data_IF_233535982818
#
_entry.id   IF_233535982818
#
_cell.length_a   1.000
_cell.length_b   1.000
_cell.length_c   1.000
_cell.angle_alpha   90.00
_cell.angle_beta   90.00
_cell.angle_gamma   90.00
#
_symmetry.space_group_name_H-M   'P 1'
#
loop_
_entity.id
_entity.type
_entity.pdbx_description
1 polymer ?
#
# COMPACT_ATOMS: atom_id res chain seq x y z
N UNK A 1 19.55 0.28 15.11
CA UNK A 1 18.97 1.90 15.00
C UNK A 1 18.68 2.24 16.39
N UNK A 2 18.61 3.66 16.51
CA UNK A 2 18.29 4.70 17.90
C UNK A 2 16.88 4.43 18.14
N UNK A 3 15.50 4.06 17.00
CA UNK A 3 14.34 3.71 17.35
C UNK A 3 14.03 2.33 18.29
N UNK A 4 14.93 1.28 17.99
CA UNK A 4 15.30 0.03 18.80
C UNK A 4 14.97 0.39 20.04
N UNK A 5 15.93 0.99 20.90
CA UNK A 5 16.12 1.20 22.11
C UNK A 5 15.21 1.95 23.14
N UNK A 6 13.87 2.70 21.86
CA UNK A 6 12.70 2.75 22.61
C UNK A 6 11.52 1.77 22.79
N UNK A 7 11.83 0.97 22.17
CA UNK A 7 10.96 -0.51 21.84
C UNK A 7 10.92 -1.26 23.41
N UNK A 8 9.46 -1.38 24.08
CA UNK A 8 9.61 -2.49 25.14
C UNK A 8 10.00 -3.27 25.05
N UNK A 9 11.29 -4.25 25.62
CA UNK A 9 11.64 -5.52 25.30
C UNK A 9 10.95 -6.51 25.40
N UNK A 10 10.28 -5.98 26.07
CA UNK A 10 8.46 -7.51 26.70
C UNK A 10 7.68 -7.24 24.86
N UNK A 11 7.86 -6.07 24.46
CA UNK A 11 6.66 -6.27 23.37
C UNK A 11 6.86 -6.99 21.96
N UNK A 12 5.84 -7.73 21.79
CA UNK A 12 5.62 -8.77 20.72
C UNK A 12 6.36 -8.22 18.92
N UNK A 13 6.48 -6.57 19.01
CA UNK A 13 7.13 -5.83 18.06
C UNK A 13 8.77 -6.08 18.22
N UNK A 14 9.56 -5.84 19.43
CA UNK A 14 10.56 -6.07 19.94
C UNK A 14 11.18 -7.62 19.38
N UNK A 15 9.99 -8.25 19.98
CA UNK A 15 10.52 -10.17 19.43
C UNK A 15 11.02 -10.27 17.92
N UNK A 16 9.79 -10.04 17.52
CA UNK A 16 9.58 -9.79 15.86
C UNK A 16 10.88 -9.03 15.57
N UNK A 17 11.60 -8.14 15.47
CA UNK A 17 12.04 -7.45 14.85
C UNK A 17 13.45 -8.09 15.23
N UNK A 18 13.87 -8.78 16.54
CA UNK A 18 15.17 -9.96 16.64
C UNK A 18 14.99 -10.98 15.95
N UNK A 19 14.26 -11.51 15.08
CA UNK A 19 14.24 -12.53 13.89
C UNK A 19 13.66 -12.05 12.27
N UNK A 20 13.20 -10.77 12.43
CA UNK A 20 12.73 -10.27 11.04
C UNK A 20 14.36 -9.66 10.46
N UNK A 21 13.89 -9.80 8.97
CA UNK A 21 14.48 -8.25 8.02
C UNK A 21 13.83 -7.43 8.45
N UNK A 22 14.11 -5.64 8.56
CA UNK A 22 13.71 -4.89 8.49
C UNK A 22 14.53 -3.42 7.86
N UNK A 23 14.15 -2.92 7.44
CA UNK A 23 14.54 -1.58 6.83
C UNK A 23 13.37 0.09 7.45
N UNK A 24 14.52 0.68 7.32
CA UNK A 24 14.24 2.02 8.57
C UNK A 24 14.14 3.25 7.26
N UNK A 25 14.51 2.81 6.38
CA UNK A 25 14.94 3.88 5.40
C UNK A 25 14.25 3.57 3.80
N UNK A 26 12.66 3.22 4.42
CA UNK A 26 11.65 3.15 3.19
C UNK A 26 10.68 3.97 3.51
N UNK A 27 10.61 4.39 2.18
CA UNK A 27 9.70 5.81 1.84
C UNK A 27 8.22 5.01 1.46
N UNK A 28 7.43 5.83 1.32
CA UNK A 28 5.99 5.92 0.99
C UNK A 28 6.17 6.57 -0.42
N UNK A 29 5.18 6.35 -1.08
CA UNK A 29 4.87 6.93 -2.59
C UNK A 29 3.97 8.44 -2.15
N UNK A 30 3.98 9.13 -3.18
CA UNK A 30 3.80 10.69 -3.60
C UNK A 30 2.35 10.54 -4.55
N UNK A 31 1.14 10.72 -4.06
CA UNK A 31 0.64 11.86 -2.66
C UNK A 31 0.27 10.41 -1.58
N UNK A 32 0.79 10.68 -0.13
CA UNK A 32 1.16 10.14 0.46
C UNK A 32 -0.40 9.93 1.47
N UNK A 33 -1.22 9.29 0.53
CA UNK A 33 -2.42 9.26 0.94
C UNK A 33 -2.62 7.60 1.00
N UNK A 34 -3.71 7.17 1.95
CA UNK A 34 -4.27 5.68 1.94
C UNK A 34 -4.41 4.96 1.34
N UNK A 35 -5.54 5.33 0.35
CA UNK A 35 -6.04 4.71 -0.94
C UNK A 35 -5.18 4.24 -1.75
N UNK A 36 -4.41 5.09 -2.44
CA UNK A 36 -3.04 5.06 -3.08
C UNK A 36 -2.14 4.42 -2.44
N UNK A 37 -1.56 4.74 -1.56
CA UNK A 37 -0.57 4.23 -0.73
C UNK A 37 -0.76 2.45 -1.10
N UNK A 38 -1.63 2.02 -0.20
CA UNK A 38 -2.51 0.95 -0.23
C UNK A 38 -2.31 -0.25 -1.67
N UNK A 39 -2.52 0.48 -2.39
CA UNK A 39 -2.91 -0.04 -3.79
C UNK A 39 -1.38 -0.26 -4.79
N UNK A 40 -0.08 0.71 -4.35
CA UNK A 40 1.10 0.93 -4.63
C UNK A 40 1.52 -0.37 -3.91
N UNK A 41 1.09 -0.76 -2.58
CA UNK A 41 1.61 -1.84 -1.78
C UNK A 41 0.84 -3.58 -2.33
N UNK A 42 0.08 -3.64 -2.60
CA UNK A 42 -0.52 -3.99 -3.55
C UNK A 42 -0.53 -4.47 -4.63
N UNK A 43 -0.05 -3.56 -5.28
CA UNK A 43 0.03 -4.08 -6.98
C UNK A 43 1.39 -3.99 -7.06
N UNK A 44 2.43 -3.46 -6.46
CA UNK A 44 4.17 -3.36 -6.60
C UNK A 44 4.12 -2.21 -7.77
N UNK A 45 3.37 -1.25 -7.45
CA UNK A 45 3.54 -0.33 -9.03
C UNK A 45 3.29 0.96 -7.95
N UNK A 46 3.55 1.97 -9.32
CA UNK A 46 3.30 3.65 -8.41
C UNK A 46 1.71 4.13 -8.66
N UNK A 47 1.34 5.12 -8.64
CA UNK A 47 -0.24 5.75 -9.19
C UNK A 47 -0.48 5.95 -10.35
N UNK A 48 0.82 6.48 -10.57
CA UNK A 48 0.55 6.29 -12.64
C UNK A 48 0.63 5.33 -13.46
N UNK A 49 0.64 4.48 -12.77
CA UNK A 49 0.57 3.27 -13.47
C UNK A 49 -0.68 2.14 -12.69
N UNK A 50 -1.19 2.35 -11.72
CA UNK A 50 -2.64 1.77 -11.40
C UNK A 50 -3.45 2.62 -10.83
N UNK A 51 -3.34 4.17 -11.49
CA UNK A 51 -4.83 4.72 -11.85
C UNK A 51 -4.92 5.55 -10.33
N UNK A 52 -4.96 4.76 -9.22
CA UNK A 52 -5.35 5.93 -8.15
C UNK A 52 -4.88 6.77 -7.52
N UNK A 53 -4.76 8.20 -7.23
CA UNK A 53 -4.58 9.12 -6.62
C UNK A 53 -4.49 9.60 -5.12
N UNK A 54 -5.51 9.09 -5.02
CA UNK A 54 -6.37 9.37 -3.64
C UNK A 54 -7.53 9.00 -3.49
N UNK A 55 -8.10 9.48 -2.40
CA UNK A 55 -9.60 8.83 -2.07
C UNK A 55 -10.50 9.68 -2.64
N UNK A 56 -10.56 10.70 -3.03
CA UNK A 56 -11.57 11.15 -4.16
C UNK A 56 -10.82 11.93 -5.02
N UNK A 57 -11.02 11.81 -6.81
CA UNK A 57 -11.07 12.77 -7.37
C UNK A 57 -11.68 13.55 -7.98
N UNK A 58 -11.62 14.54 -8.83
CA UNK A 58 -12.68 15.78 -8.98
C UNK A 58 -12.56 15.00 -10.72
N UNK A 59 -14.29 14.66 -10.92
CA UNK A 59 -14.50 14.73 -12.32
C UNK A 59 -14.34 15.94 -13.38
N UNK A 60 -13.95 15.98 -14.14
CA UNK A 60 -13.67 17.60 -14.62
C UNK A 60 -14.86 17.50 -16.02
N UNK A 61 -15.34 16.42 -16.39
CA UNK A 61 -16.22 16.26 -17.10
C UNK A 61 -17.86 15.89 -16.44
N UNK A 62 -18.04 15.99 -15.36
CA UNK A 62 -19.39 15.73 -14.34
C UNK A 62 -19.31 16.63 -13.74
N UNK A 63 -18.46 17.32 -13.47
CA UNK A 63 -18.02 18.85 -12.23
C UNK A 63 -18.49 17.84 -11.08
N UNK A 64 -18.13 16.66 -10.97
CA UNK A 64 -18.34 16.26 -9.48
C UNK A 64 -17.28 15.54 -8.59
N UNK A 65 -16.92 15.86 -7.54
CA UNK A 65 -16.07 14.89 -6.58
C UNK A 65 -16.73 13.47 -6.64
N UNK A 66 -15.94 12.42 -7.01
CA UNK A 66 -15.95 11.43 -7.18
C UNK A 66 -15.30 10.11 -5.95
N UNK A 67 -15.46 9.44 -5.49
CA UNK A 67 -14.77 8.27 -4.41
C UNK A 67 -14.26 7.39 -5.28
N UNK A 68 -12.98 7.27 -5.29
CA UNK A 68 -11.55 6.17 -6.03
C UNK A 68 -11.47 5.51 -4.59
N UNK A 69 -12.23 4.81 -4.39
CA UNK A 69 -11.64 3.37 -2.99
C UNK A 69 -12.42 2.15 -3.56
N UNK A 70 -12.84 1.53 -4.92
CA UNK A 70 -12.98 0.74 -5.51
C UNK A 70 -11.98 0.03 -6.17
N UNK A 71 -12.07 -1.38 -6.13
CA UNK A 71 -11.22 -2.14 -6.50
C UNK A 71 -11.12 -2.08 -8.35
N UNK A 72 -12.82 -1.74 -8.72
CA UNK A 72 -12.98 -1.75 -10.34
C UNK A 72 -12.49 -0.77 -10.81
N UNK A 73 -11.83 0.56 -10.18
CA UNK A 73 -10.64 1.73 -10.41
C UNK A 73 -9.43 1.53 -10.77
N UNK A 74 -8.51 0.19 -10.70
CA UNK A 74 -7.28 -0.15 -9.99
C UNK A 74 -6.63 -1.12 -11.21
N UNK A 75 -6.20 -0.34 -12.04
CA UNK A 75 -5.94 -0.48 -13.41
C UNK A 75 -4.48 -2.04 -13.91
N UNK A 76 -4.17 -2.22 -12.55
CA UNK A 76 -3.33 -3.40 -12.22
C UNK A 76 -3.64 -4.28 -11.40
N UNK A 77 -3.21 -5.97 -11.84
CA UNK A 77 -3.37 -6.68 -10.82
C UNK A 77 -2.55 -6.74 -9.38
N UNK A 78 -3.48 -6.83 -8.75
CA UNK A 78 -3.03 -7.21 -7.32
C UNK A 78 -1.93 -8.46 -7.08
N UNK A 79 -1.13 -8.53 -6.33
CA UNK A 79 0.06 -9.69 -5.61
C UNK A 79 -1.30 -10.89 -5.51
N UNK A 80 -2.33 -10.88 -5.05
CA UNK A 80 -3.13 -11.93 -4.67
C UNK A 80 -3.85 -11.81 -6.12
N UNK A 81 -4.34 -11.11 -6.92
CA UNK A 81 -4.72 -11.62 -8.04
C UNK A 81 -3.52 -12.90 -9.29
N UNK A 82 -2.32 -12.12 -9.11
CA UNK A 82 -1.27 -13.19 -9.76
C UNK A 82 -1.10 -14.21 -8.92
N UNK A 83 -1.30 -14.24 -7.23
CA UNK A 83 -1.14 -15.68 -6.79
C UNK A 83 -2.05 -16.34 -6.88
N UNK A 84 -3.36 -16.32 -7.09
CA UNK A 84 -5.10 -17.15 -7.48
C UNK A 84 -4.45 -17.30 -8.63
N UNK A 85 -4.24 -16.54 -9.94
CA UNK A 85 -3.48 -17.73 -11.14
C UNK A 85 -3.04 -18.26 -11.43
N UNK A 86 -2.02 -18.38 -10.43
CA UNK A 86 -0.72 -19.40 -10.57
C UNK A 86 -1.26 -20.35 -8.98
N UNK A 87 -2.50 -20.93 -8.91
CA UNK A 87 -3.39 -21.93 -8.09
C UNK A 87 -2.62 -21.60 -6.84
N UNK A 88 -2.22 -20.32 -6.10
CA UNK A 88 -1.86 -20.32 -4.99
C UNK A 88 -3.24 -20.12 -3.81
N UNK A 89 -3.43 -20.47 -2.74
CA UNK A 89 -4.76 -20.32 -2.18
C UNK A 89 -4.19 -18.64 -1.38
N UNK A 90 -5.38 -17.88 -1.98
CA UNK A 90 -5.36 -16.08 -1.42
C UNK A 90 -6.80 -16.12 -0.61
#
# INVERSE_FOLDING_TARGET
>A
SRYLNYLDQDSSLYQLLQYATYDLDGQTIYPSHTCNAHTSLMTGTYPDQHGLIGNVYYDQNERISQKNISADLIDQKTLFEIAGEHGKKT
#
